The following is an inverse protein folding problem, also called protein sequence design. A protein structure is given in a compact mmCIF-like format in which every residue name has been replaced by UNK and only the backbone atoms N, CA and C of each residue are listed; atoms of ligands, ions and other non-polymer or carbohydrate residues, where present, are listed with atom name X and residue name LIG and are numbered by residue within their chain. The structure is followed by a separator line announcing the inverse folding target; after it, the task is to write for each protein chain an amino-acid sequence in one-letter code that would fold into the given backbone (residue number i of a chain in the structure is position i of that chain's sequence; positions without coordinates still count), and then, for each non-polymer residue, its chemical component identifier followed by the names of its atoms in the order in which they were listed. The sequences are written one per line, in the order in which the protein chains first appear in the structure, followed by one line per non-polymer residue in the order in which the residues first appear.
data_IF_296613111087
#
_entry.id   IF_296613111087
#
_cell.length_a   1.000
_cell.length_b   1.000
_cell.length_c   1.000
_cell.angle_alpha   90.00
_cell.angle_beta   90.00
_cell.angle_gamma   90.00
#
_symmetry.space_group_name_H-M   'P 1'
#
loop_
_entity.id
_entity.type
_entity.pdbx_description
1 polymer ?
#
# COMPACT_ATOMS: atom_id res chain seq x y z
N UNK A 1 -13.44 -9.73 -40.89
CA UNK A 1 -12.01 -9.65 -39.99
C UNK A 1 -10.97 -8.64 -40.09
N UNK A 2 -11.31 -7.90 -41.43
CA UNK A 2 -10.31 -6.85 -40.92
C UNK A 2 -11.13 -5.48 -40.22
N UNK A 3 -12.59 -5.47 -40.78
CA UNK A 3 -13.07 -3.78 -39.32
C UNK A 3 -12.88 -4.46 -37.88
N UNK A 4 -12.82 -5.65 -37.31
CA UNK A 4 -12.41 -6.09 -36.33
C UNK A 4 -11.27 -5.05 -35.70
N UNK A 5 -10.32 -5.76 -36.34
CA UNK A 5 -9.07 -5.40 -36.56
C UNK A 5 -8.71 -3.61 -36.15
N UNK A 6 -9.92 -2.98 -37.37
CA UNK A 6 -9.69 -1.39 -37.74
C UNK A 6 -10.83 -0.83 -36.13
N UNK A 7 -11.53 -1.37 -35.38
CA UNK A 7 -11.99 -1.28 -34.62
C UNK A 7 -11.65 -0.80 -33.24
N UNK A 8 -10.42 -2.20 -32.93
CA UNK A 8 -9.51 -2.62 -31.88
C UNK A 8 -8.42 -1.41 -31.92
N UNK A 9 -7.91 -0.99 -32.88
CA UNK A 9 -6.75 0.11 -32.97
C UNK A 9 -7.44 0.97 -32.84
N UNK A 10 -8.58 1.69 -33.05
CA UNK A 10 -9.27 2.96 -32.87
C UNK A 10 -9.84 3.09 -31.28
N UNK A 11 -10.41 2.00 -30.74
CA UNK A 11 -10.51 2.14 -29.38
C UNK A 11 -9.14 2.30 -28.63
N UNK A 12 -8.32 1.99 -28.56
CA UNK A 12 -6.85 1.63 -28.04
C UNK A 12 -6.42 2.73 -28.11
N UNK A 13 -6.36 3.72 -28.84
CA UNK A 13 -6.11 5.17 -28.95
C UNK A 13 -6.91 6.28 -27.79
N UNK A 14 -8.40 5.96 -28.02
CA UNK A 14 -9.46 6.82 -27.22
C UNK A 14 -8.68 7.03 -25.41
N UNK A 15 -7.90 5.94 -25.54
CA UNK A 15 -7.93 5.54 -23.49
C UNK A 15 -6.20 6.14 -22.84
N UNK A 16 -5.56 6.26 -23.73
CA UNK A 16 -3.92 6.07 -23.63
C UNK A 16 -3.40 7.42 -22.92
N UNK A 17 -4.21 8.12 -21.53
CA UNK A 17 -3.64 8.44 -21.06
C UNK A 17 -2.23 8.24 -20.07
N UNK A 18 -1.16 8.47 -20.54
CA UNK A 18 -0.15 8.17 -19.78
C UNK A 18 -0.02 9.16 -18.28
N UNK A 19 -0.02 7.81 -17.48
CA UNK A 19 0.37 8.85 -15.93
C UNK A 19 1.85 9.34 -15.75
N UNK A 20 2.47 9.93 -16.73
CA UNK A 20 3.31 11.14 -16.98
C UNK A 20 2.73 12.19 -17.28
N UNK A 21 1.81 12.31 -18.82
CA UNK A 21 0.70 13.32 -18.78
C UNK A 21 -0.19 13.37 -17.79
N UNK A 22 -1.16 12.45 -16.80
CA UNK A 22 -1.76 12.73 -15.74
C UNK A 22 -0.50 13.25 -14.87
N UNK A 23 0.27 12.88 -14.06
CA UNK A 23 0.90 13.65 -13.66
C UNK A 23 1.26 15.63 -13.98
N UNK A 24 1.78 15.41 -14.81
CA UNK A 24 2.25 16.56 -15.14
C UNK A 24 1.24 17.29 -15.13
N UNK A 25 -0.11 17.08 -15.73
CA UNK A 25 -1.52 17.88 -15.28
C UNK A 25 -1.97 18.83 -13.93
N UNK A 26 -1.72 17.78 -13.07
CA UNK A 26 -1.59 17.94 -11.94
C UNK A 26 -0.06 19.36 -11.36
N UNK A 27 0.55 19.66 -12.38
CA UNK A 27 1.52 20.66 -12.26
C UNK A 27 2.54 20.49 -11.32
N UNK A 28 2.98 18.84 -11.39
CA UNK A 28 4.25 18.06 -10.44
C UNK A 28 5.26 17.76 -11.66
N UNK A 29 5.74 17.51 -11.01
CA UNK A 29 7.51 16.84 -11.75
C UNK A 29 7.33 15.36 -11.25
N UNK A 30 7.89 14.29 -12.04
CA UNK A 30 7.67 13.05 -11.68
C UNK A 30 9.38 12.71 -12.20
N UNK A 31 9.95 12.26 -11.35
CA UNK A 31 11.23 11.54 -11.41
C UNK A 31 10.96 9.73 -10.85
N UNK A 32 10.99 9.10 -12.25
CA UNK A 32 11.10 7.78 -12.14
C UNK A 32 12.18 7.47 -11.77
N UNK A 33 12.80 6.67 -10.46
CA UNK A 33 13.42 5.92 -9.73
C UNK A 33 13.69 4.34 -9.39
N UNK A 34 14.76 3.67 -9.70
CA UNK A 34 14.69 2.01 -9.56
C UNK A 34 15.90 1.92 -8.28
N UNK A 35 15.75 1.75 -7.34
CA UNK A 35 16.32 1.11 -5.99
C UNK A 35 16.70 -0.28 -5.98
N UNK A 36 17.43 -0.61 -5.59
CA UNK A 36 17.93 -2.04 -5.38
C UNK A 36 17.89 -2.53 -3.71
N UNK A 37 16.96 -3.23 -3.22
CA UNK A 37 17.08 -3.96 -1.99
C UNK A 37 18.17 -4.68 -1.57
N UNK A 38 18.31 -5.39 -0.22
CA UNK A 38 19.70 -6.10 0.00
C UNK A 38 19.46 -7.16 -0.61
N UNK A 39 17.90 -7.83 -0.63
CA UNK A 39 18.02 -9.14 -1.13
C UNK A 39 17.82 -8.99 -2.58
N UNK A 40 18.58 -8.12 -3.71
CA UNK A 40 18.39 -7.95 -5.01
C UNK A 40 17.44 -7.58 -5.72
N UNK A 41 15.94 -7.04 -5.31
CA UNK A 41 14.96 -7.18 -5.74
C UNK A 41 15.11 -5.24 -5.82
N UNK A 42 14.74 -4.96 -7.36
CA UNK A 42 14.73 -4.01 -7.93
C UNK A 42 13.49 -3.16 -7.91
N UNK A 43 13.20 -2.04 -6.94
CA UNK A 43 11.60 -1.66 -7.36
C UNK A 43 11.86 -0.01 -7.40
N UNK A 44 10.64 0.23 -7.89
CA UNK A 44 10.38 1.55 -8.50
C UNK A 44 9.99 2.20 -7.33
N UNK A 45 10.55 3.33 -7.38
CA UNK A 45 9.91 4.76 -6.85
C UNK A 45 9.73 5.91 -7.43
N UNK A 46 8.46 6.33 -7.71
CA UNK A 46 8.27 7.33 -8.22
C UNK A 46 8.25 8.90 -7.05
N UNK A 47 9.10 9.74 -7.46
CA UNK A 47 9.18 11.03 -6.80
C UNK A 47 8.47 12.13 -7.49
N UNK A 48 8.00 13.01 -6.45
CA UNK A 48 6.95 13.71 -7.04
C UNK A 48 7.66 15.16 -6.52
N UNK A 49 7.61 16.08 -7.33
CA UNK A 49 7.80 17.71 -6.56
C UNK A 49 6.83 18.71 -7.03
N UNK A 50 6.68 19.52 -6.23
CA UNK A 50 6.52 20.70 -7.38
C UNK A 50 7.00 21.23 -8.57
N UNK A 51 6.37 21.62 -9.81
CA UNK A 51 7.47 22.33 -10.75
C UNK A 51 7.58 23.69 -10.35
N UNK A 52 6.76 24.51 -9.49
CA UNK A 52 7.97 25.80 -8.78
C UNK A 52 8.79 25.25 -7.81
N UNK A 53 10.19 25.11 -7.98
CA UNK A 53 11.10 25.29 -7.48
C UNK A 53 11.14 25.95 -5.72
N UNK A 54 10.66 27.21 -6.20
CA UNK A 54 10.73 27.67 -4.60
C UNK A 54 9.77 27.28 -3.26
N UNK A 55 8.74 26.78 -3.74
CA UNK A 55 7.72 25.80 -3.01
C UNK A 55 8.89 24.75 -2.06
N UNK A 56 10.17 24.36 -2.46
CA UNK A 56 10.28 22.90 -1.81
C UNK A 56 10.94 23.74 -0.35
N UNK A 57 10.53 23.02 0.39
CA UNK A 57 10.25 23.28 2.32
C UNK A 57 12.00 22.18 2.78
N UNK A 58 12.02 21.23 2.05
CA UNK A 58 13.54 20.27 2.04
C UNK A 58 13.49 19.06 3.36
N UNK A 59 11.97 18.90 3.12
CA UNK A 59 10.79 17.73 3.81
C UNK A 59 10.24 16.89 2.82
N UNK A 60 10.98 15.37 3.19
CA UNK A 60 10.62 14.33 2.28
C UNK A 60 9.33 13.54 3.22
N UNK A 61 8.57 13.11 1.90
CA UNK A 61 7.48 12.03 2.85
C UNK A 61 7.73 11.05 1.91
N UNK A 62 7.54 9.92 2.48
CA UNK A 62 7.10 8.15 1.93
C UNK A 62 6.08 8.27 2.14
N UNK A 63 5.12 8.04 1.05
CA UNK A 63 3.63 7.30 1.39
C UNK A 63 3.58 5.82 0.36
N UNK A 64 3.72 4.54 1.51
CA UNK A 64 3.63 3.72 0.99
C UNK A 64 2.05 2.17 0.78
N UNK A 65 1.80 2.29 -0.34
CA UNK A 65 0.52 1.89 -0.35
C UNK A 65 0.12 0.06 -0.20
N UNK A 66 -0.55 -0.12 -0.24
CA UNK A 66 -1.38 -1.42 0.65
C UNK A 66 -1.36 -2.40 -0.09
N UNK A 67 -1.66 -3.42 0.62
CA UNK A 67 -1.98 -5.21 -0.46
C UNK A 67 -2.58 -5.06 -1.76
N UNK A 68 -2.38 -5.26 -2.52
CA UNK A 68 -2.35 -5.48 -4.00
C UNK A 68 -2.92 -3.85 -4.63
N UNK A 69 -1.86 -2.80 -4.11
CA UNK A 69 -2.22 -1.64 -4.47
C UNK A 69 -1.06 -1.05 -4.86
N UNK A 70 -0.97 0.08 -5.52
CA UNK A 70 0.57 0.53 -6.07
C UNK A 70 0.29 2.31 -6.03
N UNK A 71 1.65 2.81 -6.07
CA UNK A 71 2.01 4.49 -5.56
C UNK A 71 0.88 5.00 -6.34
N UNK A 72 0.41 4.97 -7.73
CA UNK A 72 -0.87 5.57 -8.34
C UNK A 72 -1.93 5.81 -7.20
N UNK A 73 -2.44 4.81 -6.58
CA UNK A 73 -3.60 4.79 -5.61
C UNK A 73 -3.68 6.69 -5.28
N UNK A 74 -2.71 7.03 -4.45
CA UNK A 74 -2.52 8.32 -4.07
C UNK A 74 -2.67 9.51 -4.66
N UNK A 75 -2.42 8.89 -6.36
CA UNK A 75 -3.07 10.58 -6.78
C UNK A 75 -4.31 10.20 -7.34
N UNK A 76 -5.36 9.18 -7.34
CA UNK A 76 -6.51 8.73 -7.44
C UNK A 76 -7.74 10.68 -7.50
N UNK A 77 -7.11 10.85 -6.52
CA UNK A 77 -7.96 12.26 -6.75
C UNK A 77 -7.87 13.52 -7.50
N UNK A 78 -6.43 13.27 -8.01
CA UNK A 78 -6.29 14.11 -8.88
C UNK A 78 -5.87 15.38 -8.30
N UNK A 79 -6.21 16.91 -8.39
CA UNK A 79 -6.25 18.07 -7.84
C UNK A 79 -6.31 17.77 -6.33
N UNK A 80 -7.29 17.03 -5.80
CA UNK A 80 -7.64 17.13 -4.59
C UNK A 80 -6.58 15.61 -3.69
N UNK A 81 -5.99 14.93 -4.67
CA UNK A 81 -5.35 14.49 -3.55
C UNK A 81 -4.25 14.33 -2.79
N UNK A 82 -3.46 14.07 -1.66
CA UNK A 82 -2.69 14.24 -0.83
C UNK A 82 -1.62 14.66 -1.19
N UNK A 83 -0.94 13.36 -2.41
CA UNK A 83 0.44 14.32 -2.57
C UNK A 83 0.72 14.96 -3.10
N UNK A 84 -0.65 15.83 -4.03
CA UNK A 84 -0.72 17.27 -5.04
C UNK A 84 -0.41 18.14 -3.53
N UNK A 85 -1.18 18.18 -2.83
CA UNK A 85 -1.39 19.06 -1.55
C UNK A 85 -0.27 19.01 -1.14
N UNK A 86 0.64 18.00 -0.32
CA UNK A 86 2.01 17.97 -0.11
C UNK A 86 2.85 18.69 -0.88
N UNK A 87 2.93 18.09 -2.04
CA UNK A 87 4.29 19.35 -2.91
C UNK A 87 3.88 20.50 -3.17
N UNK A 88 2.47 21.40 -2.92
CA UNK A 88 2.08 22.37 -2.92
C UNK A 88 2.04 23.62 -1.75
N UNK A 89 2.24 22.43 -0.56
CA UNK A 89 3.27 22.88 0.59
C UNK A 89 4.92 22.85 0.52
N UNK A 90 5.58 22.32 -0.11
CA UNK A 90 6.84 22.09 -0.65
C UNK A 90 7.45 20.85 -0.46
N UNK A 91 6.65 19.87 0.23
CA UNK A 91 7.66 18.67 0.60
C UNK A 91 7.71 17.82 -0.57
N UNK A 92 8.81 17.19 -0.86
CA UNK A 92 9.50 15.84 -1.95
C UNK A 92 8.36 14.95 -1.37
N UNK A 93 7.31 14.34 -2.29
CA UNK A 93 6.55 12.80 -2.00
C UNK A 93 7.01 11.91 -2.73
N UNK A 94 7.37 10.53 -2.40
CA UNK A 94 7.77 9.60 -2.93
C UNK A 94 6.59 8.22 -2.74
N UNK A 95 6.69 8.11 -3.89
CA UNK A 95 5.86 6.96 -3.59
C UNK A 95 6.37 5.36 -4.60
N UNK A 96 6.98 4.38 -3.00
CA UNK A 96 7.34 3.69 -3.25
C UNK A 96 6.12 2.47 -4.47
N UNK A 97 6.60 1.91 -4.85
CA UNK A 97 6.04 0.77 -5.51
C UNK A 97 6.62 -0.70 -4.71
N UNK A 98 6.05 -1.59 -4.52
CA UNK A 98 6.69 -2.59 -3.25
C UNK A 98 7.00 -3.50 -4.29
N UNK A 99 7.58 -4.85 -4.52
CA UNK A 99 8.01 -5.70 -4.73
C UNK A 99 6.94 -6.47 -5.20
N UNK A 100 6.49 -7.24 -6.38
CA UNK A 100 5.96 -7.63 -6.93
C UNK A 100 4.75 -7.09 -7.90
N UNK A 101 4.68 -5.49 -7.74
CA UNK A 101 4.08 -4.75 -8.33
C UNK A 101 4.15 -4.23 -9.66
N UNK A 102 3.27 -3.57 -10.09
CA UNK A 102 3.50 -3.33 -11.93
C UNK A 102 4.75 -2.61 -12.37
N UNK A 103 5.19 -2.21 -11.56
CA UNK A 103 6.26 -1.15 -12.00
C UNK A 103 7.55 -1.80 -10.87
N UNK A 104 7.35 -2.51 -10.42
CA UNK A 104 9.00 -3.09 -9.65
C UNK A 104 8.69 -4.84 -9.65
N UNK A 105 9.30 -5.51 -10.83
CA UNK A 105 8.86 -6.91 -11.20
C UNK A 105 10.67 -7.15 -11.75
N UNK A 106 11.44 -6.27 -11.34
CA UNK A 106 12.84 -6.97 -11.33
C UNK A 106 13.58 -7.65 -10.03
N UNK A 107 14.53 -8.58 -10.90
CA UNK A 107 15.28 -9.17 -9.73
C UNK A 107 17.08 -9.24 -10.29
N UNK A 108 18.04 -9.16 -9.52
CA UNK A 108 19.39 -9.43 -10.32
C UNK A 108 19.16 -10.85 -10.91
N UNK A 109 18.65 -11.87 -10.04
CA UNK A 109 18.88 -13.39 -10.24
C UNK A 109 17.34 -14.01 -10.84
N UNK A 110 16.64 -13.54 -10.39
CA UNK A 110 15.68 -14.60 -11.11
C UNK A 110 14.39 -13.32 -11.79
N UNK A 111 13.77 -13.84 -12.69
CA UNK A 111 12.97 -13.24 -13.63
C UNK A 111 11.41 -13.23 -13.06
N UNK A 112 11.08 -12.34 -13.41
CA UNK A 112 9.31 -12.66 -12.87
C UNK A 112 7.95 -13.31 -13.46
N UNK A 113 8.40 -14.03 -13.97
CA UNK A 113 7.75 -15.45 -14.82
C UNK A 113 6.58 -15.52 -13.60
N UNK A 114 5.50 -16.52 -14.14
CA UNK A 114 4.17 -16.24 -13.55
C UNK A 114 4.67 -17.83 -12.36
N UNK A 115 5.31 -18.51 -12.15
CA UNK A 115 6.51 -19.58 -11.22
C UNK A 115 7.38 -19.27 -10.96
N UNK A 116 8.26 -18.73 -11.58
CA UNK A 116 9.76 -18.24 -10.67
C UNK A 116 9.82 -18.07 -9.36
N UNK A 117 11.02 -18.12 -8.41
CA UNK A 117 11.29 -17.94 -7.29
C UNK A 117 11.25 -16.74 -6.75
N UNK A 118 11.54 -15.68 -7.99
CA UNK A 118 10.50 -14.41 -7.70
C UNK A 118 9.70 -13.73 -6.72
N UNK A 119 8.40 -14.92 -6.87
CA UNK A 119 7.70 -14.44 -6.26
C UNK A 119 7.53 -15.14 -4.72
N UNK A 120 8.63 -15.95 -3.77
CA UNK A 120 8.73 -16.43 -2.93
C UNK A 120 8.75 -15.06 -2.13
N UNK A 121 8.26 -14.38 -1.61
CA UNK A 121 8.39 -13.17 -1.08
C UNK A 121 6.81 -12.97 -0.17
N UNK A 122 6.92 -12.65 0.86
CA UNK A 122 5.40 -11.80 1.72
C UNK A 122 5.61 -10.30 2.14
N UNK A 123 5.10 -9.75 3.16
CA UNK A 123 5.16 -8.88 3.82
C UNK A 123 6.50 -8.79 5.25
N UNK A 124 6.97 -10.29 5.05
CA UNK A 124 7.61 -10.06 6.07
C UNK A 124 9.06 -9.58 4.95
N UNK A 125 9.74 -9.90 4.13
CA UNK A 125 10.56 -9.07 3.22
C UNK A 125 10.04 -8.09 2.68
N UNK A 126 9.29 -7.54 2.73
CA UNK A 126 8.86 -6.32 2.42
C UNK A 126 8.90 -5.09 3.49
N UNK A 127 9.07 -5.99 4.59
CA UNK A 127 9.07 -5.15 6.32
C UNK A 127 10.87 -5.39 6.38
N UNK A 128 11.28 -6.21 5.92
CA UNK A 128 12.77 -6.38 6.28
C UNK A 128 13.85 -5.50 5.27
N UNK A 129 13.48 -5.49 4.26
CA UNK A 129 14.24 -5.15 2.44
C UNK A 129 13.83 -4.16 1.98
N UNK A 130 12.15 -4.39 1.92
CA UNK A 130 11.64 -2.65 1.27
C UNK A 130 11.88 -1.49 1.72
N UNK A 131 11.58 -1.10 2.85
CA UNK A 131 11.49 -0.46 3.63
C UNK A 131 12.17 0.58 4.39
N UNK A 132 13.56 -0.23 4.69
CA UNK A 132 14.76 0.97 5.00
C UNK A 132 15.27 0.79 3.71
N UNK A 133 15.61 0.04 2.83
CA UNK A 133 15.90 0.52 1.22
C UNK A 133 15.52 1.79 0.71
N UNK A 134 13.80 1.84 0.94
CA UNK A 134 12.94 3.36 0.53
C UNK A 134 13.69 4.23 1.33
N UNK A 135 13.46 4.00 2.99
CA UNK A 135 14.23 4.90 3.51
C UNK A 135 15.75 5.41 3.77
N UNK A 136 16.75 4.61 3.09
CA UNK A 136 17.78 5.17 3.11
C UNK A 136 17.97 5.56 1.88
N UNK A 137 17.40 5.23 0.54
CA UNK A 137 17.72 5.96 -0.35
C UNK A 137 17.02 7.63 -0.67
N UNK A 138 15.83 7.88 -0.30
CA UNK A 138 15.26 8.79 0.37
C UNK A 138 16.24 9.99 0.98
N UNK A 139 16.65 9.81 2.30
CA UNK A 139 17.23 10.06 2.84
C UNK A 139 18.77 10.53 2.32
N UNK A 140 19.49 9.81 1.52
CA UNK A 140 21.13 9.89 0.89
C UNK A 140 20.33 10.90 -0.43
N UNK A 141 19.26 10.73 -1.03
CA UNK A 141 18.84 11.28 -2.01
C UNK A 141 18.74 12.69 -1.95
N UNK A 142 17.62 13.42 -0.65
CA UNK A 142 17.61 14.47 -0.59
C UNK A 142 18.45 14.84 0.60
N UNK A 143 19.41 14.47 1.17
CA UNK A 143 20.47 14.94 1.94
C UNK A 143 19.73 15.20 3.54
N UNK A 144 18.60 14.67 3.80
CA UNK A 144 17.89 14.59 4.83
C UNK A 144 18.35 13.69 6.22
N UNK A 145 17.95 14.35 7.37
CA UNK A 145 18.26 13.04 8.38
C UNK A 145 17.61 12.32 9.20
N UNK A 146 15.94 12.51 8.82
CA UNK A 146 14.74 11.82 8.92
C UNK A 146 14.02 12.50 7.63
N UNK A 147 13.43 11.17 7.48
CA UNK A 147 11.83 11.03 6.31
C UNK A 147 10.69 10.98 7.06
N UNK A 148 9.33 11.25 6.67
CA UNK A 148 8.12 11.12 7.15
C UNK A 148 7.57 9.75 6.23
N UNK A 149 6.83 8.90 7.58
CA UNK A 149 6.10 8.38 6.46
C UNK A 149 5.24 7.94 7.05
N UNK A 150 4.41 7.76 5.63
CA UNK A 150 3.00 7.50 5.67
C UNK A 150 2.68 5.84 5.28
N UNK A 151 1.64 5.40 5.84
CA UNK A 151 1.41 3.69 5.38
C UNK A 151 0.10 3.57 5.45
N UNK A 152 -0.79 3.01 4.51
CA UNK A 152 -1.89 2.79 4.02
C UNK A 152 -2.16 1.08 4.34
N UNK A 153 -2.73 0.60 4.82
CA UNK A 153 -3.38 -1.06 5.07
C UNK A 153 -1.93 -1.65 5.65
N UNK A 154 -1.74 -2.67 4.95
CA UNK A 154 -0.59 -3.07 4.43
C UNK A 154 0.82 -2.41 4.71
N UNK A 155 1.08 -1.25 4.32
CA UNK A 155 1.81 0.11 4.52
C UNK A 155 2.18 0.53 5.85
N UNK A 156 1.10 0.23 6.53
CA UNK A 156 1.10 0.73 8.17
C UNK A 156 1.41 -0.78 9.00
N UNK A 157 1.09 -1.99 8.42
CA UNK A 157 1.91 -3.29 9.08
C UNK A 157 3.21 -3.18 8.84
N UNK A 158 3.67 -3.65 7.78
CA UNK A 158 5.07 -3.14 7.18
C UNK A 158 5.93 -2.15 8.21
N UNK A 159 5.11 -1.06 8.31
CA UNK A 159 6.07 -0.15 9.16
C UNK A 159 6.21 -0.73 10.48
N UNK A 160 5.39 -1.02 11.16
CA UNK A 160 5.46 -1.75 12.60
C UNK A 160 6.33 -2.96 12.67
N UNK A 161 6.22 -3.73 11.46
CA UNK A 161 7.04 -4.75 11.27
C UNK A 161 8.72 -4.25 11.20
N UNK A 162 9.22 -3.47 10.51
CA UNK A 162 10.01 -2.69 10.14
C UNK A 162 10.82 -2.59 11.12
N UNK A 163 9.78 -1.56 11.98
CA UNK A 163 10.51 -1.16 13.69
C UNK A 163 10.82 -2.38 14.52
N UNK A 164 9.61 -2.96 14.57
CA UNK A 164 9.59 -4.19 15.90
C UNK A 164 11.55 -5.09 15.29
N UNK A 165 11.82 -5.05 13.80
CA UNK A 165 12.79 -6.05 13.41
C UNK A 165 14.40 -5.00 13.78
N UNK A 166 14.12 -3.19 13.71
CA UNK A 166 15.46 -2.56 13.98
C UNK A 166 14.41 -1.58 14.35
N UNK A 167 14.35 -1.64 15.88
CA UNK A 167 13.99 0.13 16.40
C UNK A 167 14.58 1.28 15.89
N UNK A 168 15.93 0.78 16.49
CA UNK A 168 17.15 1.92 16.38
C UNK A 168 17.02 2.40 15.00
N UNK A 169 17.03 1.99 14.17
CA UNK A 169 17.38 2.08 12.92
C UNK A 169 15.98 2.81 12.48
N UNK A 170 14.89 2.84 13.09
CA UNK A 170 13.27 3.26 12.83
C UNK A 170 13.58 4.72 13.19
N UNK A 171 13.65 4.68 14.62
CA UNK A 171 13.99 5.86 15.59
C UNK A 171 14.72 7.04 14.88
N UNK A 172 16.18 6.50 14.37
CA UNK A 172 16.76 7.27 14.01
C UNK A 172 16.95 7.58 12.37
N UNK A 173 15.83 7.56 11.88
CA UNK A 173 15.27 7.47 10.36
C UNK A 173 13.95 7.90 10.26
N UNK A 174 13.10 8.04 11.10
CA UNK A 174 11.61 8.87 10.83
C UNK A 174 11.47 9.56 11.54
N UNK A 175 10.76 10.98 11.44
CA UNK A 175 10.81 12.13 12.06
C UNK A 175 9.56 12.10 12.58
N UNK A 176 8.45 11.31 11.64
CA UNK A 176 6.84 11.13 12.23
C UNK A 176 6.33 9.87 11.21
N UNK A 177 5.17 9.46 11.80
CA UNK A 177 4.35 8.03 11.56
C UNK A 177 3.19 8.39 11.10
N UNK A 178 2.52 8.36 10.04
CA UNK A 178 1.33 8.23 9.72
C UNK A 178 0.45 7.14 9.00
N UNK A 179 -0.28 6.53 10.05
CA UNK A 179 -0.84 5.22 9.56
C UNK A 179 -2.45 5.79 9.22
N UNK A 180 -2.61 5.30 7.85
CA UNK A 180 -4.34 5.32 7.42
C UNK A 180 -4.67 4.38 7.30
N UNK A 181 -5.85 3.85 7.41
CA UNK A 181 -6.45 2.23 7.56
C UNK A 181 -5.69 1.49 8.51
N UNK A 182 -5.11 1.21 9.56
CA UNK A 182 -4.25 1.01 10.39
C UNK A 182 -4.51 -0.57 10.47
N UNK A 183 -4.00 -1.19 9.92
CA UNK A 183 -3.71 -2.54 10.54
C UNK A 183 -2.42 -3.39 10.94
N UNK A 184 -2.65 -3.41 12.22
CA UNK A 184 -1.44 -3.72 12.97
C UNK A 184 -0.93 -5.00 13.20
N UNK A 185 -2.55 -5.87 13.41
CA UNK A 185 -2.89 -7.36 13.41
C UNK A 185 -4.37 -7.11 12.96
N UNK A 186 -4.67 -8.69 12.40
CA UNK A 186 -6.10 -8.70 11.97
C UNK A 186 -6.79 -9.97 13.47
N UNK A 187 -6.45 -9.73 14.19
CA UNK A 187 -7.46 -10.78 15.09
C UNK A 187 -8.84 -10.09 15.47
N UNK A 188 -9.50 -9.29 15.20
CA UNK A 188 -10.79 -8.81 15.48
C UNK A 188 -11.39 -8.92 13.89
N UNK A 189 -10.62 -9.06 12.95
CA UNK A 189 -11.07 -8.88 11.32
C UNK A 189 -12.28 -9.36 11.18
N UNK A 190 -12.97 -9.27 10.53
CA UNK A 190 -14.33 -9.30 10.23
C UNK A 190 -14.44 -10.14 9.10
N UNK A 191 -15.96 -10.83 9.34
CA UNK A 191 -16.30 -11.87 8.02
C UNK A 191 -15.22 -11.76 6.71
N UNK A 192 -15.24 -10.77 5.71
CA UNK A 192 -14.60 -11.09 5.12
C UNK A 192 -13.23 -11.52 4.95
N UNK A 193 -12.27 -11.44 5.64
CA UNK A 193 -11.12 -12.13 5.72
C UNK A 193 -11.62 -13.91 5.78
N UNK A 194 -12.36 -13.79 6.88
CA UNK A 194 -12.64 -15.88 7.13
C UNK A 194 -13.27 -15.95 5.72
N UNK A 195 -14.01 -15.70 4.66
CA UNK A 195 -14.07 -15.67 3.66
C UNK A 195 -13.14 -16.03 2.32
N UNK A 196 -12.09 -15.64 2.67
CA UNK A 196 -11.24 -15.02 2.06
C UNK A 196 -10.03 -16.86 2.73
N UNK A 197 -10.22 -16.87 3.95
CA UNK A 197 -9.31 -17.81 4.69
C UNK A 197 -10.06 -19.27 4.29
N UNK A 198 -11.59 -19.44 4.44
CA UNK A 198 -12.15 -19.97 3.68
C UNK A 198 -11.79 -21.05 2.67
N UNK A 199 -11.54 -20.19 1.59
CA UNK A 199 -11.03 -19.99 0.04
C UNK A 199 -9.18 -20.21 0.02
N UNK A 200 -9.08 -20.41 0.47
CA UNK A 200 -7.32 -20.42 1.13
C UNK A 200 -6.91 -21.60 0.28
N UNK A 201 -7.79 -22.92 0.23
CA UNK A 201 -8.02 -24.16 -0.35
C UNK A 201 -7.54 -23.77 -2.02
N UNK A 202 -8.35 -23.28 -2.58
CA UNK A 202 -8.34 -22.56 -4.29
C UNK A 202 -6.72 -22.04 -4.66
N UNK A 203 -6.18 -21.23 -3.59
CA UNK A 203 -4.83 -20.72 -3.49
C UNK A 203 -3.83 -21.27 -3.45
N UNK A 204 -3.98 -22.45 -3.00
CA UNK A 204 -3.29 -23.79 -3.55
C UNK A 204 -3.11 -24.79 -4.18
N UNK A 205 -4.18 -24.40 -5.28
CA UNK A 205 -4.44 -25.09 -6.12
C UNK A 205 -4.21 -23.81 -7.22
N UNK A 206 -3.92 -23.01 -7.34
CA UNK A 206 -3.66 -21.76 -8.22
C UNK A 206 -2.36 -22.14 -8.47
N UNK A 207 -2.06 -22.49 -10.32
CA UNK A 207 -0.60 -23.07 -10.65
C UNK A 207 0.61 -22.01 -10.88
N UNK A 208 -0.49 -21.33 -10.51
CA UNK A 208 1.06 -19.51 -10.51
C UNK A 208 1.29 -18.86 -9.30
N UNK A 209 2.63 -18.24 -9.17
CA UNK A 209 3.23 -17.61 -7.70
C UNK A 209 2.49 -16.20 -7.59
N UNK A 210 2.40 -15.29 -8.74
CA UNK A 210 1.55 -14.31 -8.68
C UNK A 210 0.21 -14.04 -8.32
N UNK A 211 -0.45 -13.19 -7.69
CA UNK A 211 -1.64 -12.76 -7.91
C UNK A 211 -1.92 -11.44 -8.04
N UNK A 212 -3.33 -11.29 -9.32
CA UNK A 212 -3.68 -9.81 -9.30
C UNK A 212 -3.01 -8.79 -10.08
N UNK A 213 -1.89 -9.08 -10.68
CA UNK A 213 -1.30 -7.83 -11.72
C UNK A 213 -1.51 -8.58 -12.97
N UNK A 214 -2.51 -7.31 -13.40
CA UNK A 214 -3.45 -6.98 -14.54
C UNK A 214 -2.08 -6.19 -15.47
N UNK A 215 -2.60 -7.06 -16.84
CA UNK A 215 -1.92 -6.03 -17.67
C UNK A 215 -2.57 -4.61 -17.87
N UNK A 216 -1.71 -3.68 -18.46
CA UNK A 216 -2.46 -2.26 -18.59
C UNK A 216 -3.54 -2.83 -20.01
N UNK A 217 -3.07 -3.40 -20.53
CA UNK A 217 -4.62 -3.20 -21.71
C UNK A 217 -5.82 -4.48 -21.13
N UNK A 218 -5.88 -5.09 -20.16
CA UNK A 218 -6.52 -5.36 -19.51
C UNK A 218 -7.28 -4.22 -18.40
N UNK A 219 -7.08 -3.25 -18.23
CA UNK A 219 -7.41 -2.19 -17.67
C UNK A 219 -8.44 -1.58 -18.89
N UNK A 220 -7.59 -1.41 -19.63
CA UNK A 220 -7.86 -0.73 -20.47
C UNK A 220 -9.44 -0.87 -21.35
N UNK A 221 -9.46 -2.11 -21.56
CA UNK A 221 -10.95 -3.19 -22.15
C UNK A 221 -11.80 -3.17 -20.30
N UNK A 222 -11.30 -2.59 -19.51
CA UNK A 222 -12.49 -2.70 -18.57
C UNK A 222 -13.06 -1.33 -18.04
N UNK A 223 -12.36 -0.38 -18.52
CA UNK A 223 -12.77 1.07 -18.23
C UNK A 223 -13.89 1.30 -19.26
N UNK A 224 -14.44 1.26 -20.72
CA UNK A 224 -15.44 1.65 -21.18
C UNK A 224 -16.58 0.64 -20.66
N UNK A 225 -16.43 -0.75 -19.99
CA UNK A 225 -17.40 -1.69 -19.61
C UNK A 225 -17.69 -0.58 -18.03
N UNK A 226 -16.88 -0.34 -17.54
CA UNK A 226 -16.80 0.40 -16.01
C UNK A 226 -17.81 1.77 -16.16
N UNK A 227 -17.10 2.45 -17.00
CA UNK A 227 -18.11 4.26 -17.37
C UNK A 227 -19.05 3.70 -18.13
N UNK A 228 -20.07 2.45 -19.08
CA UNK A 228 -21.22 2.43 -19.61
C UNK A 228 -22.45 1.82 -18.09
N UNK A 229 -23.33 1.39 -19.14
CA UNK A 229 -24.46 0.88 -18.47
C UNK A 229 -24.71 -0.11 -17.45
N UNK A 230 -23.24 -0.89 -17.67
CA UNK A 230 -22.73 -2.11 -16.71
C UNK A 230 -21.63 -1.06 -15.40
N UNK A 231 -21.63 -0.29 -15.47
CA UNK A 231 -21.06 0.41 -14.55
C UNK A 231 -21.31 -0.11 -12.87
N UNK A 232 -22.45 -0.43 -12.54
CA UNK A 232 -22.97 -0.97 -11.25
C UNK A 232 -22.33 -2.42 -10.88
N UNK A 233 -22.08 -3.16 -11.79
CA UNK A 233 -21.38 -4.25 -11.59
C UNK A 233 -20.09 -4.17 -11.26
N UNK A 234 -19.14 -3.07 -12.01
CA UNK A 234 -18.18 -2.87 -11.81
C UNK A 234 -17.78 -1.75 -10.27
N UNK A 235 -18.40 -1.31 -10.45
CA UNK A 235 -18.82 -0.39 -8.69
C UNK A 235 -18.96 -1.61 -7.44
N UNK A 236 -19.83 -2.58 -7.64
CA UNK A 236 -20.32 -3.64 -6.89
C UNK A 236 -18.62 -4.37 -6.77
N UNK A 237 -17.73 -5.05 -7.89
CA UNK A 237 -16.73 -5.53 -7.70
C UNK A 237 -15.51 -4.57 -7.13
N UNK A 238 -15.59 -3.64 -7.75
CA UNK A 238 -14.48 -2.53 -6.77
C UNK A 238 -14.51 -2.46 -5.13
N UNK A 239 -15.96 -1.79 -4.95
CA UNK A 239 -16.78 -1.96 -3.42
C UNK A 239 -16.04 -3.02 -2.56
N UNK A 240 -16.53 -4.13 -3.06
CA UNK A 240 -16.14 -5.50 -2.75
C UNK A 240 -14.45 -5.79 -2.43
N UNK A 241 -13.97 -5.79 -3.83
CA UNK A 241 -12.07 -5.43 -3.77
C UNK A 241 -11.56 -5.08 -2.84
N UNK A 242 -12.10 -3.63 -2.38
CA UNK A 242 -11.56 -2.45 -1.71
C UNK A 242 -12.42 -1.73 -0.73
N UNK A 243 -13.47 -2.01 -0.19
CA UNK A 243 -14.01 -1.35 0.66
C UNK A 243 -14.26 -2.66 1.56
N UNK A 244 -14.54 -3.78 1.00
CA UNK A 244 -14.85 -4.75 1.99
C UNK A 244 -16.46 -4.79 1.55
N UNK A 245 -17.40 -4.07 1.63
CA UNK A 245 -18.95 -4.38 1.96
C UNK A 245 -19.39 -3.67 0.65
N UNK A 246 -21.33 -4.09 0.08
CA UNK A 246 -21.65 -3.69 -0.82
C UNK A 246 -21.95 -2.04 -0.91
N UNK A 247 -22.06 -1.39 0.80
CA UNK A 247 -22.25 -0.10 0.53
C UNK A 247 -21.30 0.66 0.25
N UNK A 248 -20.97 1.74 -1.30
CA UNK A 248 -19.71 2.29 -1.56
C UNK A 248 -19.09 3.33 -0.92
N UNK A 249 -19.46 3.52 0.31
CA UNK A 249 -18.64 4.33 1.45
C UNK A 249 -18.60 5.53 1.09
N UNK A 250 -17.84 6.29 0.96
CA UNK A 250 -17.59 8.14 0.92
C UNK A 250 -16.70 8.24 -0.83
N UNK A 251 -16.03 7.37 -1.30
CA UNK A 251 -15.70 6.95 -2.51
C UNK A 251 -16.74 6.99 -3.76
N UNK A 252 -16.47 8.25 -4.55
CA UNK A 252 -17.25 8.71 -5.92
C UNK A 252 -16.71 7.53 -6.82
N UNK A 253 -17.10 5.99 -7.12
CA UNK A 253 -16.45 5.15 -8.16
C UNK A 253 -16.87 6.15 -9.58
N UNK A 254 -17.97 6.67 -9.96
CA UNK A 254 -18.42 7.40 -10.94
C UNK A 254 -17.36 8.27 -11.64
N UNK A 255 -16.73 9.13 -10.55
CA UNK A 255 -15.79 9.95 -10.73
C UNK A 255 -14.39 9.59 -11.11
N UNK A 256 -14.21 8.38 -10.07
CA UNK A 256 -12.86 7.92 -10.16
C UNK A 256 -12.65 6.54 -10.64
N UNK A 257 -13.42 5.87 -11.28
CA UNK A 257 -13.39 4.64 -11.73
C UNK A 257 -12.49 4.74 -12.62
N UNK A 258 -12.45 5.17 -13.80
CA UNK A 258 -11.55 5.55 -14.98
C UNK A 258 -9.97 5.57 -14.06
N UNK A 259 -9.69 6.16 -13.41
CA UNK A 259 -8.27 6.01 -12.68
C UNK A 259 -7.65 4.62 -12.27
N UNK A 260 -9.07 4.18 -10.75
CA UNK A 260 -8.72 3.05 -10.50
C UNK A 260 -8.47 1.60 -11.67
N UNK A 261 -9.24 1.69 -12.14
CA UNK A 261 -8.87 0.47 -13.96
C UNK A 261 -7.87 0.09 -14.89
N UNK A 262 -7.33 1.76 -14.50
CA UNK A 262 -6.34 1.44 -15.19
C UNK A 262 -4.92 1.39 -14.36
N UNK A 263 -5.37 1.87 -13.42
CA UNK A 263 -3.59 1.90 -12.17
C UNK A 263 -3.62 0.80 -11.15
N UNK A 264 -5.29 -0.13 -11.00
CA UNK A 264 -5.61 -0.52 -9.70
C UNK A 264 -6.18 -2.13 -10.13
N UNK A 265 -5.84 -3.37 -9.68
CA UNK A 265 -5.10 -3.31 -8.84
C UNK A 265 -3.24 -3.71 -9.12
N UNK A 266 -2.70 -3.17 -8.17
CA UNK A 266 -0.75 -3.45 -8.62
C UNK A 266 -0.23 -4.77 -8.39
N UNK A 267 -1.15 -5.45 -7.37
CA UNK A 267 -0.72 -6.96 -7.69
C UNK A 267 0.24 -7.51 -6.38
N UNK A 268 0.49 -8.81 -5.92
CA UNK A 268 1.16 -9.19 -5.15
C UNK A 268 1.63 -10.67 -5.03
N UNK A 269 2.59 -11.33 -4.85
CA UNK A 269 2.56 -12.68 -4.57
C UNK A 269 1.52 -13.48 -3.81
N UNK A 270 2.03 -15.04 -4.42
CA UNK A 270 0.19 -15.81 -3.43
C UNK A 270 0.79 -15.93 -2.21
N UNK A 271 2.34 -15.90 -2.00
CA UNK A 271 2.63 -15.94 -0.73
C UNK A 271 2.51 -14.98 0.64
N UNK A 272 2.45 -13.82 -0.20
CA UNK A 272 1.69 -12.88 0.41
C UNK A 272 0.41 -12.66 1.00
N UNK A 273 -0.50 -13.26 0.04
CA UNK A 273 -1.94 -13.61 0.32
C UNK A 273 -1.99 -14.65 1.39
N UNK A 274 -1.22 -15.48 1.06
CA UNK A 274 -1.14 -16.94 2.26
C UNK A 274 -1.11 -16.60 3.86
N UNK A 275 0.05 -15.81 3.24
CA UNK A 275 0.82 -15.10 4.94
C UNK A 275 -0.69 -14.27 5.74
N UNK A 276 -0.96 -13.32 5.17
CA UNK A 276 -2.26 -12.82 5.53
C UNK A 276 -3.37 -13.73 6.33
N UNK A 277 -3.40 -14.86 5.75
CA UNK A 277 -4.20 -16.00 5.99
C UNK A 277 -4.04 -16.14 7.50
N UNK A 278 -2.50 -16.78 7.36
CA UNK A 278 -1.71 -17.62 8.29
C UNK A 278 -1.92 -17.00 9.88
N UNK A 279 -1.88 -15.70 10.04
CA UNK A 279 -2.04 -14.59 10.84
C UNK A 279 -3.24 -14.16 11.06
N UNK A 280 -4.30 -14.71 10.59
CA UNK A 280 -5.58 -14.10 10.75
C UNK A 280 -6.31 -15.78 11.73
N UNK A 281 -5.37 -17.08 10.97
CA UNK A 281 -5.60 -17.81 11.92
C UNK A 281 -4.68 -18.61 12.88
N UNK A 282 -3.81 -17.77 13.39
CA UNK A 282 -2.93 -17.74 14.59
C UNK A 282 -3.55 -17.32 15.44
N UNK A 283 -4.36 -15.70 15.32
CA UNK A 283 -4.30 -14.78 15.69
C UNK A 283 -3.08 -14.33 16.53
N UNK A 284 -2.10 -13.65 15.60
CA UNK A 284 -1.19 -13.42 16.07
C UNK A 284 -0.47 -13.11 14.82
N UNK A 285 0.57 -11.94 15.01
CA UNK A 285 1.42 -11.56 14.20
C UNK A 285 2.49 -12.72 14.02
N UNK A 286 3.04 -13.34 12.83
CA UNK A 286 4.46 -14.00 12.78
C UNK A 286 5.07 -14.17 11.57
N UNK A 287 6.25 -14.42 11.13
CA UNK A 287 6.75 -14.40 10.05
C UNK A 287 5.88 -15.76 9.76
N UNK A 288 6.26 -15.48 8.38
CA UNK A 288 5.47 -16.51 7.15
C UNK A 288 6.04 -18.06 7.98
N UNK A 289 4.49 -19.03 7.52
CA UNK A 289 5.04 -20.66 8.23
C UNK A 289 4.77 -21.06 6.68
N UNK A 290 5.85 -21.67 6.21
CA UNK A 290 6.63 -22.60 5.43
C UNK A 290 6.01 -23.84 5.16
N UNK A 291 4.66 -23.82 5.82
CA UNK A 291 3.83 -25.31 6.11
C UNK A 291 4.46 -26.75 6.47
N UNK A 292 5.46 -26.78 6.79
CA UNK A 292 6.63 -27.60 7.67
C UNK A 292 7.93 -27.67 8.27
N UNK A 293 7.74 -28.91 9.27
CA UNK A 293 9.10 -28.22 10.41
C UNK A 293 10.19 -28.23 9.65
N UNK A 294 10.37 -29.26 8.45
CA UNK A 294 11.69 -29.17 7.67
C UNK A 294 12.40 -27.18 6.82
N UNK A 295 10.89 -27.10 6.69
CA UNK A 295 11.20 -25.87 5.70
C UNK A 295 10.89 -24.81 6.92
N UNK A 296 10.27 -24.43 8.06
CA UNK A 296 10.38 -23.75 9.02
C UNK A 296 11.95 -23.70 9.73
N UNK A 297 12.51 -24.96 9.84
CA UNK A 297 13.82 -25.10 10.38
C UNK A 297 14.92 -24.60 9.46
N UNK A 298 14.85 -24.52 8.07
CA UNK A 298 15.67 -24.46 7.20
C UNK A 298 15.80 -22.59 7.04
N UNK A 299 14.30 -22.02 7.32
CA UNK A 299 14.42 -20.57 7.33
C UNK A 299 14.83 -20.04 8.55
N UNK A 300 14.17 -20.52 9.56
CA UNK A 300 14.30 -19.97 10.89
C UNK A 300 15.29 -20.43 11.71
N UNK A 301 15.80 -21.55 11.33
CA UNK A 301 16.53 -22.41 12.96
C UNK A 301 15.54 -22.90 13.71
N UNK A 302 14.65 -22.98 13.47
CA UNK A 302 13.18 -23.32 14.89
C UNK A 302 11.79 -24.09 14.24
N UNK A 303 11.00 -24.87 14.66
CA UNK A 303 9.80 -25.70 14.12
C UNK A 303 8.98 -24.48 13.98
N UNK A 304 8.37 -23.90 14.87
CA UNK A 304 7.49 -23.00 14.76
C UNK A 304 7.91 -21.51 13.88
N UNK A 305 7.01 -20.85 12.96
CA UNK A 305 7.40 -19.37 12.41
C UNK A 305 7.74 -18.70 13.89
N UNK A 306 9.20 -17.76 13.54
CA UNK A 306 9.27 -16.75 14.77
C UNK A 306 7.72 -15.64 14.81
N UNK A 307 7.48 -15.30 16.08
CA UNK A 307 6.57 -14.19 16.63
C UNK A 307 6.94 -13.20 16.44
N UNK A 308 6.39 -11.92 16.13
CA UNK A 308 6.72 -10.81 15.91
C UNK A 308 6.47 -10.16 17.55
N UNK A 309 7.63 -9.94 18.56
CA UNK A 309 7.45 -9.50 19.53
C UNK A 309 6.94 -7.95 19.69
N UNK A 310 5.65 -7.63 20.22
CA UNK A 310 5.16 -6.54 20.38
C UNK A 310 5.67 -5.64 21.70
N UNK A 311 6.30 -6.70 22.66
CA UNK A 311 7.09 -5.67 23.71
C UNK A 311 7.91 -4.85 22.86
N UNK A 312 8.64 -5.23 21.97
CA UNK A 312 9.73 -4.01 21.30
C UNK A 312 8.80 -2.43 20.77
N UNK A 313 7.39 -2.52 20.95
CA UNK A 313 6.50 -1.21 20.74
C UNK A 313 6.45 -0.53 22.55
N UNK A 314 7.02 -1.13 23.26
CA UNK A 314 7.02 -0.32 24.02
C UNK A 314 7.97 1.14 24.20
N UNK A 315 9.08 0.77 23.94
CA UNK A 315 9.75 1.90 23.74
C UNK A 315 10.05 3.32 22.37
N UNK A 316 8.89 3.08 21.79
CA UNK A 316 8.10 3.82 20.30
C UNK A 316 8.37 5.21 20.79
N UNK A 317 9.31 6.15 20.04
CA UNK A 317 8.79 7.13 19.97
C UNK A 317 8.88 8.08 19.07
N UNK A 318 8.47 7.66 17.93
CA UNK A 318 8.17 8.29 16.42
C UNK A 318 6.80 8.82 16.88
N UNK A 319 6.31 10.24 16.61
CA UNK A 319 5.47 11.20 16.47
C UNK A 319 4.45 10.47 15.59
N UNK A 320 3.36 10.02 15.90
CA UNK A 320 2.32 9.05 15.29
C UNK A 320 0.73 9.86 15.38
N UNK A 321 0.08 10.05 13.74
CA UNK A 321 -1.31 9.93 13.66
C UNK A 321 -1.55 8.60 13.20
N UNK A 322 -2.47 7.98 14.48
CA UNK A 322 -3.21 6.41 13.93
C UNK A 322 -4.73 6.72 13.45
N UNK A 323 -5.10 6.41 12.40
CA UNK A 323 -6.50 6.21 11.90
C UNK A 323 -7.34 4.89 12.47
N UNK A 324 -8.62 5.00 12.93
CA UNK A 324 -9.63 3.86 13.00
C UNK A 324 -10.87 4.80 12.51
N UNK A 325 -11.17 4.00 12.09
CA UNK A 325 -12.95 3.81 11.70
C UNK A 325 -13.39 2.78 12.24
N UNK A 326 -15.29 3.20 12.57
CA UNK A 326 -15.89 2.02 12.48
C UNK A 326 -16.44 1.39 11.63
N UNK A 327 -16.38 1.66 10.54
CA UNK A 327 -16.92 1.18 9.00
C UNK A 327 -15.90 0.43 8.02
N UNK A 328 -14.45 0.57 8.70
CA UNK A 328 -13.60 0.31 7.99
C UNK A 328 -13.38 -2.14 8.46
N UNK A 329 -13.93 -2.70 7.11
CA UNK A 329 -13.72 -3.66 7.35
C UNK A 329 -12.07 -5.10 7.42
N UNK A 330 -11.52 -4.36 7.27
CA UNK A 330 -10.01 -4.84 6.91
C UNK A 330 -9.04 -4.06 8.16
N UNK A 331 -9.44 -2.60 8.80
CA UNK A 331 -8.96 -2.01 9.76
C UNK A 331 -9.83 -2.41 11.03
N UNK A 332 -9.46 -3.15 12.04
CA UNK A 332 -10.41 -3.15 13.01
C UNK A 332 -9.67 -2.46 13.82
N UNK A 333 -10.70 -1.75 14.88
CA UNK A 333 -10.38 -0.56 15.39
C UNK A 333 -9.77 -1.00 16.57
N UNK A 334 -10.49 -2.40 17.60
CA UNK A 334 -9.79 -2.85 18.41
C UNK A 334 -8.76 -3.73 18.57
N UNK A 335 -8.50 -4.26 17.32
CA UNK A 335 -6.87 -4.68 17.01
C UNK A 335 -5.97 -3.62 16.99
N UNK A 336 -5.90 -2.23 16.40
CA UNK A 336 -5.19 -0.92 16.32
C UNK A 336 -4.99 -0.26 18.03
N UNK A 337 -6.27 -0.30 18.75
CA UNK A 337 -6.19 -0.01 20.99
C UNK A 337 -5.67 -0.63 21.18
N UNK A 338 -5.81 -2.28 20.91
CA UNK A 338 -5.04 -3.22 21.67
C UNK A 338 -3.38 -3.28 21.17
N UNK A 339 -3.18 -2.67 20.42
CA UNK A 339 -1.65 -2.45 19.61
C UNK A 339 -1.28 -1.32 20.46
N UNK A 340 -1.92 -0.45 20.62
CA UNK A 340 -1.22 1.00 20.79
C UNK A 340 -1.04 0.62 22.81
N UNK A 341 -1.88 0.08 23.05
CA UNK A 341 -1.77 -0.48 24.67
C UNK A 341 -0.32 -1.10 24.94
N UNK A 342 0.45 -1.35 23.75
CA UNK A 342 1.69 -1.75 23.72
C UNK A 342 2.79 -0.63 24.15
N UNK A 343 2.34 0.45 23.80
CA UNK A 343 3.43 1.89 23.24
C UNK A 343 3.45 2.54 25.05
N UNK A 344 4.56 2.63 25.41
CA UNK A 344 4.40 3.18 26.81
C UNK A 344 4.46 4.89 27.06
N UNK A 345 4.84 5.09 26.04
CA UNK A 345 4.24 6.91 26.02
C UNK A 345 3.40 7.14 25.09
N UNK A 346 2.10 6.89 25.13
CA UNK A 346 0.64 7.19 24.43
C UNK A 346 1.04 8.78 24.07
N UNK A 347 1.51 9.72 24.52
CA UNK A 347 1.06 11.02 24.38
C UNK A 347 1.95 11.27 22.75
N UNK A 348 2.79 10.13 22.43
CA UNK A 348 3.55 10.75 20.91
C UNK A 348 1.82 9.85 19.65
N UNK A 349 1.24 9.13 20.61
CA UNK A 349 0.52 8.96 19.07
C UNK A 349 -1.00 9.08 19.39
N UNK A 350 -1.28 9.95 18.12
CA UNK A 350 -2.49 11.07 18.31
C UNK A 350 -3.60 9.96 17.07
N UNK A 351 -4.52 9.37 17.96
CA UNK A 351 -6.06 8.51 17.56
C UNK A 351 -6.71 9.51 17.18
N UNK A 352 -7.15 9.14 15.56
CA UNK A 352 -7.87 10.18 14.46
C UNK A 352 -9.11 9.20 14.72
N UNK A 353 -10.26 9.28 15.25
CA UNK A 353 -11.40 8.62 14.90
C UNK A 353 -12.22 8.99 13.95
N UNK A 354 -12.27 8.12 12.95
CA UNK A 354 -13.38 8.37 11.82
C UNK A 354 -14.59 7.83 11.74
N UNK A 355 -15.74 8.46 11.37
CA UNK A 355 -16.79 7.77 11.20
C UNK A 355 -17.14 7.40 9.49
N UNK A 356 -17.47 5.86 9.34
CA UNK A 356 -18.04 5.81 8.24
C UNK A 356 -16.94 6.45 6.71
N UNK A 357 -15.91 5.56 7.44
CA UNK A 357 -14.64 5.19 6.24
C UNK A 357 -14.60 4.18 6.32
N UNK A 358 -14.64 3.22 4.20
CA UNK A 358 -14.27 2.45 4.32
C UNK A 358 -12.85 1.90 4.09
N UNK A 359 -12.48 1.27 3.77
CA UNK A 359 -10.96 1.17 3.94
C UNK A 359 -9.91 1.77 3.00
N UNK A 360 -10.68 2.54 1.36
CA UNK A 360 -9.50 3.15 0.75
C UNK A 360 -10.11 4.11 0.84
N UNK A 361 -11.33 4.73 1.77
CA UNK A 361 -12.06 6.63 1.75
C UNK A 361 -11.31 7.05 2.11
N UNK A 362 -10.00 6.91 2.73
CA UNK A 362 -9.05 7.56 3.71
C UNK A 362 -7.91 8.70 2.75
N UNK A 363 -7.95 8.01 1.39
CA UNK A 363 -7.64 8.66 0.01
C UNK A 363 -8.02 8.63 -1.30
N UNK A 364 -9.05 8.05 -1.14
CA UNK A 364 -10.22 7.95 -2.37
C UNK A 364 -11.88 8.77 -2.43
N UNK A 365 -11.96 9.29 -1.00
CA UNK A 365 -13.17 10.11 -0.29
C UNK A 365 -12.53 11.85 -0.99
N UNK A 366 -13.32 12.53 -1.25
CA UNK A 366 -13.34 13.83 -1.32
C UNK A 366 -13.51 14.28 0.04
N UNK A 367 -14.09 13.01 1.10
CA UNK A 367 -14.56 13.90 2.33
C UNK A 367 -12.85 13.50 3.30
N UNK A 368 -12.03 12.69 2.70
CA UNK A 368 -10.72 12.73 3.11
C UNK A 368 -10.14 14.17 2.80
N UNK A 369 -10.05 14.48 1.72
CA UNK A 369 -9.17 15.69 1.75
C UNK A 369 -10.03 16.84 2.13
N UNK A 370 -10.69 16.93 2.98
CA UNK A 370 -11.19 17.80 3.36
C UNK A 370 -11.53 17.42 5.05
N UNK A 371 -11.33 16.30 5.90
CA UNK A 371 -11.32 16.14 7.12
C UNK A 371 -9.96 15.11 6.96
N UNK A 372 -9.42 14.70 7.01
CA UNK A 372 -7.67 14.33 6.76
C UNK A 372 -6.97 15.04 6.06
N UNK A 373 -6.52 15.38 5.76
CA UNK A 373 -5.40 15.77 4.74
C UNK A 373 -5.21 17.01 5.12
N UNK A 374 -6.02 18.20 5.59
CA UNK A 374 -5.47 19.11 6.40
C UNK A 374 -4.92 19.05 8.06
N UNK A 375 -5.51 17.62 8.68
CA UNK A 375 -5.53 17.46 9.64
C UNK A 375 -3.57 16.83 9.75
N UNK A 376 -3.43 15.83 8.54
CA UNK A 376 -1.97 14.99 8.43
C UNK A 376 -1.15 16.62 7.75
N UNK A 377 -1.04 17.27 7.30
CA UNK A 377 -0.50 18.46 6.84
C UNK A 377 0.04 19.35 7.59
N UNK A 378 -0.69 19.78 8.55
CA UNK A 378 -0.88 20.22 9.38
C UNK A 378 0.15 19.51 10.85
N UNK A 379 -0.21 18.62 10.83
CA UNK A 379 0.66 17.61 11.84
C UNK A 379 2.35 17.49 11.15
N UNK A 380 2.34 17.12 9.94
CA UNK A 380 3.71 17.09 9.15
C UNK A 380 4.59 18.27 9.42
N UNK A 381 3.53 19.43 9.55
CA UNK A 381 4.57 21.01 9.32
C UNK A 381 4.66 21.37 10.82
N UNK A 382 4.39 20.82 12.07
CA UNK A 382 5.23 20.93 13.55
C UNK A 382 6.14 20.04 13.49
#
# INVERSE_FOLDING_TARGET
MISLLILSSLFIFIFNEDYKSYISKLNLDLEEVTIQTEDRYINTIWRLTSKDPNKRNGRSVIMQHGLLDGGFTFLILAEDSLPKKLCEEGYIVYLPYLRGTQFSRSHLDYDSSLNSDYWNFSFDQIAEYDIPANINYVKNRDGVDKVYYMGHSQGTLTFFLAYMNNPEFMENNIAKFIALGTVPNVNNAPHFLIKLVEKSKILDLIPVKNMLTFPKELGQILVPFCTSKAKILCHTILSLSFSGTHETGRTDYDKLGKNIFLYEPGGTSIQNLKHWIQIYKAKRVQKYDYGSIIENMKHYGQINPPVYDLKQMRGYSIPSIITISDSDPFANPQDTLDFIDNIENKNIVNVMSLTNYNHIDYFWSESAAQEIFPKVINFLAE
#
